data_IF_376499877236
#
_entry.id   IF_376499877236
#
_cell.length_a   1.000
_cell.length_b   1.000
_cell.length_c   1.000
_cell.angle_alpha   90.00
_cell.angle_beta   90.00
_cell.angle_gamma   90.00
#
_symmetry.space_group_name_H-M   'P 1'
#
loop_
_entity.id
_entity.type
_entity.pdbx_description
1 polymer ?
#
# COMPACT_ATOMS: atom_id res chain seq x y z
N UNK A 1 5.03 -25.09 24.00
CA UNK A 1 4.21 -24.82 22.86
C UNK A 1 3.13 -23.48 23.32
N UNK A 2 2.46 -23.60 24.62
CA UNK A 2 1.79 -22.43 24.58
C UNK A 2 2.26 -21.06 25.08
N UNK A 3 3.50 -21.49 25.71
CA UNK A 3 4.62 -20.48 26.43
C UNK A 3 4.97 -19.53 24.92
N UNK A 4 5.32 -20.20 24.04
CA UNK A 4 6.31 -19.12 23.02
C UNK A 4 5.12 -18.85 22.21
N UNK A 5 3.74 -18.69 22.19
CA UNK A 5 2.69 -18.44 21.72
C UNK A 5 2.10 -17.06 22.31
N UNK A 6 1.90 -17.07 23.74
CA UNK A 6 1.96 -16.16 24.65
C UNK A 6 2.83 -15.34 24.82
N UNK A 7 4.00 -15.57 24.73
CA UNK A 7 5.17 -14.57 24.85
C UNK A 7 5.22 -13.90 23.39
N UNK A 8 5.31 -14.42 22.48
CA UNK A 8 5.45 -13.66 20.90
C UNK A 8 4.06 -12.46 20.71
N UNK A 9 2.62 -12.74 21.51
CA UNK A 9 1.36 -12.52 21.00
C UNK A 9 1.78 -10.66 21.87
N UNK A 10 2.51 -11.33 23.27
CA UNK A 10 2.96 -10.03 24.09
C UNK A 10 3.58 -8.91 23.42
N UNK A 11 5.23 -9.59 22.83
CA UNK A 11 5.95 -8.78 22.60
C UNK A 11 5.57 -8.16 21.37
N UNK A 12 4.83 -8.64 20.24
CA UNK A 12 4.10 -7.85 19.63
C UNK A 12 3.64 -6.72 19.82
N UNK A 13 2.03 -7.08 21.02
CA UNK A 13 1.49 -5.86 21.81
C UNK A 13 2.05 -5.28 22.07
N UNK A 14 3.14 -5.53 22.87
CA UNK A 14 4.10 -4.18 23.90
C UNK A 14 4.78 -3.04 22.29
N UNK A 15 5.64 -3.99 21.46
CA UNK A 15 6.03 -2.87 20.14
C UNK A 15 5.06 -2.39 19.88
N UNK A 16 4.00 -2.85 19.13
CA UNK A 16 3.09 -2.19 18.61
C UNK A 16 2.46 -0.71 19.49
N UNK A 17 1.94 -1.04 20.79
CA UNK A 17 1.76 0.42 21.44
C UNK A 17 2.93 1.30 21.66
N UNK A 18 4.12 0.52 21.54
CA UNK A 18 5.08 1.63 21.87
C UNK A 18 5.83 2.64 20.53
N UNK A 19 5.42 1.69 19.63
CA UNK A 19 5.42 2.50 18.05
C UNK A 19 4.32 3.56 17.82
N UNK A 20 3.22 2.78 18.78
CA UNK A 20 1.70 3.89 18.40
C UNK A 20 2.45 5.18 19.31
N UNK A 21 2.95 5.14 20.64
CA UNK A 21 2.75 6.06 21.32
C UNK A 21 4.12 7.10 20.65
N UNK A 22 5.40 6.68 20.16
CA UNK A 22 6.35 7.37 19.98
C UNK A 22 5.84 7.74 18.22
N UNK A 23 4.70 7.33 17.65
CA UNK A 23 4.74 8.21 16.15
C UNK A 23 3.45 9.02 16.32
N UNK A 24 2.74 9.12 17.55
CA UNK A 24 1.70 9.97 17.88
C UNK A 24 1.89 10.95 18.74
N UNK A 25 3.33 10.86 19.36
CA UNK A 25 3.48 12.18 20.47
C UNK A 25 2.70 12.11 21.80
N UNK A 26 2.05 10.86 22.52
CA UNK A 26 1.16 10.56 23.65
C UNK A 26 0.14 10.20 22.58
N UNK A 27 -0.17 8.74 22.36
CA UNK A 27 -1.56 8.51 21.66
C UNK A 27 -2.17 8.93 22.63
N UNK A 28 -3.29 9.66 21.57
CA UNK A 28 -4.95 9.49 22.21
C UNK A 28 -5.88 8.40 21.72
N UNK A 29 -6.86 7.57 22.43
CA UNK A 29 -7.59 7.06 21.69
C UNK A 29 -8.94 7.65 20.39
N UNK A 30 -8.63 8.73 20.20
CA UNK A 30 -9.48 9.56 19.29
C UNK A 30 -8.51 9.48 17.67
N UNK A 31 -6.94 9.50 18.00
CA UNK A 31 -5.85 9.66 17.13
C UNK A 31 -5.77 8.32 16.38
N UNK A 32 -6.13 7.01 16.89
CA UNK A 32 -6.32 5.45 16.54
C UNK A 32 -7.45 6.03 15.91
N UNK A 33 -8.56 6.53 15.63
CA UNK A 33 -9.78 5.98 14.83
C UNK A 33 -10.05 6.99 13.60
N UNK A 34 -9.34 8.52 14.18
CA UNK A 34 -8.68 8.98 12.66
C UNK A 34 -7.85 8.96 11.94
N UNK A 35 -7.10 8.02 12.61
CA UNK A 35 -5.73 7.36 11.40
C UNK A 35 -5.72 6.21 11.39
N UNK A 36 -6.38 5.76 11.30
CA UNK A 36 -6.59 4.01 11.30
C UNK A 36 -5.86 3.49 10.42
N UNK A 37 -5.44 4.30 8.75
CA UNK A 37 -4.64 4.25 7.53
C UNK A 37 -3.47 3.74 7.92
N UNK A 38 -2.72 4.64 8.65
CA UNK A 38 -1.38 5.22 9.16
C UNK A 38 -1.16 4.02 10.02
N UNK A 39 -2.10 3.70 11.11
CA UNK A 39 -2.07 2.13 12.43
C UNK A 39 -2.18 0.94 11.31
N UNK A 40 -2.59 0.62 10.11
CA UNK A 40 -2.95 -0.50 9.41
C UNK A 40 -1.49 -0.61 8.83
N UNK A 41 -1.10 0.64 8.32
CA UNK A 41 0.83 0.61 7.64
C UNK A 41 1.62 -0.16 8.74
N UNK A 42 1.51 0.66 10.33
CA UNK A 42 2.81 0.18 11.07
C UNK A 42 2.61 -1.17 11.87
N UNK A 43 0.91 -1.76 11.73
CA UNK A 43 0.99 -3.23 12.08
C UNK A 43 1.46 -3.77 10.87
N UNK A 44 1.17 -3.44 9.50
CA UNK A 44 1.52 -4.42 8.63
C UNK A 44 3.28 -4.63 8.16
N UNK A 45 3.71 -3.61 8.84
CA UNK A 45 5.60 -3.27 8.92
C UNK A 45 6.16 -4.50 10.17
N UNK A 46 5.17 -4.83 11.30
CA UNK A 46 5.41 -5.62 12.14
C UNK A 46 5.14 -6.69 12.40
N UNK A 47 3.59 -7.00 11.27
CA UNK A 47 2.95 -8.55 11.08
C UNK A 47 2.58 -8.58 9.89
N UNK A 48 3.07 -9.88 9.36
CA UNK A 48 1.89 -10.83 8.10
C UNK A 48 2.07 -11.85 7.44
N UNK A 49 1.12 -12.25 7.66
CA UNK A 49 0.77 -13.59 7.30
C UNK A 49 0.85 -14.49 8.72
N UNK A 50 0.86 -13.85 10.24
CA UNK A 50 1.03 -14.22 11.46
C UNK A 50 2.66 -14.12 11.79
N UNK A 51 3.50 -14.15 11.05
CA UNK A 51 4.61 -13.81 11.19
C UNK A 51 5.13 -12.45 11.97
N UNK A 52 5.81 -12.45 12.99
CA UNK A 52 6.49 -11.02 12.77
C UNK A 52 7.92 -10.59 12.09
N UNK A 53 7.67 -10.01 11.88
CA UNK A 53 8.83 -9.17 10.49
C UNK A 53 9.53 -8.18 11.16
N UNK A 54 9.46 -6.79 11.74
CA UNK A 54 10.60 -6.36 12.40
C UNK A 54 9.52 -6.04 13.86
N UNK A 55 10.74 -5.29 14.54
CA UNK A 55 10.33 -5.38 15.83
C UNK A 55 11.57 -3.77 16.04
N UNK A 56 12.15 -3.59 15.61
CA UNK A 56 12.77 -2.25 15.84
C UNK A 56 12.44 -1.59 15.57
N UNK A 57 11.79 -0.02 16.13
CA UNK A 57 10.63 0.85 16.32
C UNK A 57 11.46 1.78 15.27
N UNK A 58 12.79 1.82 15.38
CA UNK A 58 13.15 2.70 14.46
C UNK A 58 13.20 2.77 12.83
N UNK A 59 13.44 1.81 12.63
CA UNK A 59 13.44 0.88 11.61
C UNK A 59 12.07 1.25 10.90
N UNK A 60 10.63 0.60 11.62
CA UNK A 60 9.28 0.49 11.25
C UNK A 60 8.86 2.12 11.05
N UNK A 61 9.48 3.79 11.79
CA UNK A 61 9.25 4.28 11.39
C UNK A 61 9.64 5.20 10.31
N UNK A 62 10.96 4.92 9.74
CA UNK A 62 11.81 4.83 8.92
C UNK A 62 10.67 4.44 7.19
N UNK A 63 10.90 3.47 7.69
CA UNK A 63 9.80 2.31 6.36
C UNK A 63 8.50 3.13 6.31
N UNK A 64 7.60 3.78 7.64
CA UNK A 64 6.66 4.18 7.51
C UNK A 64 6.02 5.57 6.61
N UNK A 65 7.60 6.33 7.08
CA UNK A 65 7.36 7.58 6.35
C UNK A 65 7.58 8.00 5.13
N UNK A 66 9.03 6.51 4.44
CA UNK A 66 9.11 6.21 3.19
C UNK A 66 8.07 5.91 2.59
N UNK A 67 7.00 4.93 3.08
CA UNK A 67 5.93 5.15 2.60
C UNK A 67 5.09 6.14 2.19
N UNK A 68 4.49 6.70 3.23
CA UNK A 68 3.65 7.82 3.25
C UNK A 68 4.11 8.83 2.37
N UNK A 69 5.32 9.07 2.08
CA UNK A 69 6.32 10.21 1.08
C UNK A 69 5.96 9.33 -0.48
N UNK A 70 5.81 7.99 -0.61
CA UNK A 70 6.05 7.12 -2.26
C UNK A 70 3.85 7.70 -2.16
N UNK A 71 2.99 7.58 -1.56
CA UNK A 71 1.20 7.48 -1.40
C UNK A 71 1.34 9.15 -2.05
N UNK A 72 1.94 9.69 -1.52
CA UNK A 72 1.83 11.19 -1.94
C UNK A 72 2.63 11.18 -3.41
N UNK A 73 3.26 10.87 -3.45
CA UNK A 73 3.92 11.07 -4.78
C UNK A 73 3.12 10.01 -5.71
N UNK A 74 2.48 8.97 -5.62
CA UNK A 74 1.74 8.48 -6.22
C UNK A 74 0.24 9.09 -6.77
N UNK A 75 -0.47 9.52 -5.97
CA UNK A 75 -1.11 10.44 -5.79
C UNK A 75 -1.17 11.83 -7.16
N UNK A 76 0.22 12.24 -7.09
CA UNK A 76 0.82 13.02 -8.07
C UNK A 76 0.82 12.57 -9.69
N UNK A 77 1.36 11.33 -9.54
CA UNK A 77 1.63 10.08 -10.53
C UNK A 77 0.32 9.62 -11.36
N UNK A 78 -0.90 9.72 -10.57
CA UNK A 78 -2.24 9.59 -11.28
C UNK A 78 -2.79 11.03 -11.63
N UNK A 79 -2.31 12.61 -10.89
CA UNK A 79 -2.50 13.56 -12.00
C UNK A 79 -1.53 13.99 -13.08
N UNK A 80 -0.65 13.62 -13.24
CA UNK A 80 0.51 13.60 -14.53
C UNK A 80 0.66 12.19 -15.39
N UNK A 81 -1.00 12.15 -16.51
CA UNK A 81 -0.53 11.32 -17.41
C UNK A 81 -0.26 12.17 -18.29
N UNK A 82 0.03 13.78 -18.30
CA UNK A 82 1.19 14.71 -19.01
C UNK A 82 2.86 14.23 -19.00
N UNK A 83 3.16 13.90 -17.96
CA UNK A 83 4.56 13.62 -17.50
C UNK A 83 5.29 12.40 -18.36
N UNK A 84 4.29 11.59 -18.23
CA UNK A 84 4.59 10.08 -19.17
C UNK A 84 4.58 10.25 -20.65
N UNK A 85 3.13 11.28 -21.19
CA UNK A 85 3.33 11.43 -22.17
C UNK A 85 4.70 12.41 -23.18
N UNK A 86 4.87 13.76 -22.37
CA UNK A 86 6.30 14.24 -22.76
C UNK A 86 6.97 13.51 -22.59
N UNK A 87 7.45 12.78 -22.43
CA UNK A 87 9.04 11.63 -22.46
C UNK A 87 8.98 10.55 -23.04
N UNK A 88 7.49 10.17 -23.94
CA UNK A 88 7.64 9.40 -24.72
C UNK A 88 7.24 10.43 -26.13
N UNK A 89 6.98 11.49 -26.22
CA UNK A 89 7.20 12.45 -27.12
C UNK A 89 8.60 12.54 -27.73
N UNK A 90 9.77 12.49 -27.15
CA UNK A 90 11.34 12.70 -27.16
C UNK A 90 12.22 11.33 -27.63
N UNK A 91 11.55 10.29 -27.61
CA UNK A 91 11.87 8.89 -28.37
C UNK A 91 10.94 8.55 -29.53
N UNK A 92 12.10 9.29 -30.43
CA UNK A 92 10.96 8.64 -32.39
C UNK A 92 10.59 7.61 -32.56
N UNK A 93 9.59 7.21 -31.65
CA UNK A 93 9.09 5.66 -32.02
C UNK A 93 8.02 6.19 -32.67
N UNK A 94 7.33 5.45 -33.90
CA UNK A 94 6.43 5.53 -34.93
C UNK A 94 4.70 5.14 -34.30
N UNK A 95 4.24 6.21 -34.07
CA UNK A 95 2.55 5.74 -33.76
C UNK A 95 1.98 4.91 -33.93
N UNK A 96 2.14 3.81 -33.25
CA UNK A 96 0.91 2.66 -33.90
C UNK A 96 0.62 1.80 -32.67
N UNK A 97 -0.26 2.71 -31.77
CA UNK A 97 -0.99 1.78 -30.97
C UNK A 97 -2.80 2.40 -31.19
N UNK A 98 -3.29 2.19 -31.94
CA UNK A 98 -4.46 2.87 -32.19
C UNK A 98 -5.49 2.21 -32.75
N UNK A 99 -5.18 0.83 -32.99
CA UNK A 99 -5.54 -0.35 -33.22
C UNK A 99 -6.29 -1.67 -32.18
N UNK A 100 -6.30 -1.36 -31.09
CA UNK A 100 -6.99 -2.61 -30.36
C UNK A 100 -8.81 -2.17 -30.69
N UNK A 101 -9.14 -2.03 -31.83
CA UNK A 101 -10.31 -2.22 -32.29
C UNK A 101 -10.47 -3.47 -31.38
N UNK A 102 -11.75 -3.57 -30.37
CA UNK A 102 -13.04 -4.16 -29.93
C UNK A 102 -13.32 -4.92 -30.48
N UNK A 103 -12.93 -6.63 -31.09
CA UNK A 103 -13.33 -7.00 -31.68
C UNK A 103 -15.04 -7.62 -31.43
N UNK A 104 -16.06 -7.24 -32.29
CA UNK A 104 -17.53 -7.45 -31.80
C UNK A 104 -17.78 -8.48 -31.57
N UNK A 105 -18.84 -8.68 -30.52
CA UNK A 105 -19.64 -9.51 -30.56
C UNK A 105 -20.27 -10.86 -31.77
N UNK A 106 -20.12 -11.63 -32.04
CA UNK A 106 -20.98 -12.43 -32.79
C UNK A 106 -22.96 -12.46 -32.35
N UNK A 107 -23.61 -11.56 -32.69
CA UNK A 107 -24.73 -11.77 -32.31
C UNK A 107 -25.47 -13.25 -32.19
N UNK A 108 -25.87 -13.98 -31.31
CA UNK A 108 -26.68 -15.26 -31.25
C UNK A 108 -27.73 -15.28 -31.71
N UNK A 109 -28.05 -15.15 -33.04
CA UNK A 109 -29.42 -14.52 -33.95
C UNK A 109 -29.72 -15.89 -35.13
N UNK A 110 -28.96 -17.36 -34.65
CA UNK A 110 -28.89 -18.77 -35.60
C UNK A 110 -29.48 -19.66 -34.79
N UNK A 111 -30.19 -20.01 -33.80
CA UNK A 111 -30.59 -21.17 -34.08
C UNK A 111 -31.53 -21.18 -34.05
N UNK A 112 -32.18 -21.40 -35.71
CA UNK A 112 -33.27 -21.76 -36.05
C UNK A 112 -33.29 -23.13 -36.65
N UNK A 113 -34.64 -24.29 -35.99
CA UNK A 113 -34.89 -25.39 -36.56
C UNK A 113 -33.34 -26.54 -35.38
#
# INVERSE_FOLDING_TARGET
MPLFTLFSVWTLRKVFVETLDKCFENVCELDLIFHVEKVHYMLSELVMGGMVLETNMVEIMTRIDEQNKLEKNEAGLLAAPAKAMSAMKEMNIPQKIKDIKLPDLPSISSLKF
#
